data_IF_246596546284
#
_entry.id   IF_246596546284
#
_cell.length_a   1.000
_cell.length_b   1.000
_cell.length_c   1.000
_cell.angle_alpha   90.00
_cell.angle_beta   90.00
_cell.angle_gamma   90.00
#
_symmetry.space_group_name_H-M   'P 1'
#
loop_
_entity.id
_entity.type
_entity.pdbx_description
1 polymer ?
#
# COMPACT_ATOMS: atom_id res chain seq x y z
N UNK A 1 -1.78 -43.60 -12.94
CA UNK A 1 -2.73 -42.60 -12.50
C UNK A 1 -2.84 -42.13 -11.66
N UNK A 2 -2.29 -42.70 -10.28
CA UNK A 2 -2.08 -42.12 -9.13
C UNK A 2 -0.43 -40.92 -9.11
N UNK A 3 0.35 -41.22 -10.15
CA UNK A 3 1.24 -40.40 -9.93
C UNK A 3 0.94 -39.44 -10.17
N UNK A 4 -0.18 -39.48 -11.86
CA UNK A 4 -0.65 -37.95 -12.30
C UNK A 4 -1.62 -37.16 -11.47
N UNK A 5 -2.10 -37.41 -10.26
CA UNK A 5 -2.54 -36.93 -9.22
C UNK A 5 -2.11 -36.81 -8.14
N UNK A 6 -0.56 -37.46 -7.93
CA UNK A 6 0.44 -36.66 -7.02
C UNK A 6 1.27 -35.40 -7.44
N UNK A 7 1.59 -35.45 -8.90
CA UNK A 7 2.04 -34.54 -9.50
C UNK A 7 1.06 -33.32 -9.67
N UNK A 8 0.05 -33.40 -9.96
CA UNK A 8 -1.21 -32.24 -9.83
C UNK A 8 -1.01 -31.46 -8.40
N UNK A 9 -1.32 -32.66 -7.77
CA UNK A 9 -1.03 -31.65 -6.18
C UNK A 9 0.30 -30.87 -5.20
N UNK A 10 1.31 -31.75 -6.14
CA UNK A 10 2.62 -30.87 -5.81
C UNK A 10 2.54 -29.84 -6.59
N UNK A 11 2.16 -29.71 -7.88
CA UNK A 11 1.82 -28.49 -8.93
C UNK A 11 1.20 -27.41 -8.08
N UNK A 12 -0.10 -27.61 -7.66
CA UNK A 12 -0.90 -26.86 -7.03
C UNK A 12 -0.15 -26.28 -5.17
N UNK A 13 0.35 -27.32 -4.92
CA UNK A 13 0.99 -26.46 -3.60
C UNK A 13 2.62 -25.62 -3.93
N UNK A 14 3.09 -25.98 -5.00
CA UNK A 14 3.80 -24.55 -5.49
C UNK A 14 3.22 -23.65 -6.21
N UNK A 15 2.58 -23.84 -7.26
CA UNK A 15 1.59 -22.64 -7.30
C UNK A 15 1.05 -21.92 -6.11
N UNK A 16 0.66 -22.13 -5.15
CA UNK A 16 -0.43 -21.88 -3.82
C UNK A 16 1.18 -20.99 -3.21
N UNK A 17 2.48 -21.33 -2.88
CA UNK A 17 3.28 -21.14 -2.14
C UNK A 17 4.02 -19.70 -3.25
N UNK A 18 3.96 -19.58 -4.08
CA UNK A 18 4.31 -18.75 -5.44
C UNK A 18 3.16 -17.47 -5.31
N UNK A 19 2.47 -17.57 -5.59
CA UNK A 19 0.79 -16.61 -5.35
C UNK A 19 1.29 -16.24 -3.56
N UNK A 20 1.84 -16.52 -3.04
CA UNK A 20 1.34 -16.35 -1.02
C UNK A 20 2.71 -15.76 -1.24
N UNK A 21 4.03 -15.80 -1.37
CA UNK A 21 5.51 -14.69 -1.90
C UNK A 21 5.17 -14.16 -2.51
N UNK A 22 4.34 -13.66 -3.63
CA UNK A 22 4.07 -12.58 -4.26
C UNK A 22 3.07 -11.34 -3.79
N UNK A 23 2.05 -12.30 -2.92
CA UNK A 23 0.88 -11.41 -2.37
C UNK A 23 1.63 -10.38 -1.04
N UNK A 24 2.72 -11.23 -0.40
CA UNK A 24 3.33 -10.85 0.59
C UNK A 24 4.85 -9.35 0.13
N UNK A 25 4.85 -9.34 -1.02
CA UNK A 25 5.51 -8.68 -1.60
C UNK A 25 5.29 -7.22 -2.25
N UNK A 26 3.84 -7.62 -2.54
CA UNK A 26 2.61 -6.32 -3.09
C UNK A 26 2.42 -5.62 -1.64
N UNK A 27 2.05 -6.15 -0.87
CA UNK A 27 1.16 -5.56 0.31
C UNK A 27 2.39 -4.49 1.01
N UNK A 28 3.10 -5.32 1.34
CA UNK A 28 4.30 -4.48 1.28
C UNK A 28 4.27 -2.69 1.35
N UNK A 29 4.33 -3.03 -0.56
CA UNK A 29 4.39 -1.69 -0.88
C UNK A 29 3.54 -0.93 -0.28
N UNK A 30 2.25 -1.06 -0.44
CA UNK A 30 0.79 -0.46 0.34
C UNK A 30 0.78 0.02 1.56
N UNK A 31 1.58 -0.79 2.59
CA UNK A 31 1.78 -0.66 3.72
C UNK A 31 3.01 1.03 3.99
N UNK A 32 3.63 1.10 2.99
CA UNK A 32 4.43 2.24 2.68
C UNK A 32 3.89 3.75 2.20
N UNK A 33 2.50 3.60 2.41
CA UNK A 33 2.16 5.33 2.54
C UNK A 33 3.06 5.82 3.49
N UNK A 34 3.71 6.53 2.84
CA UNK A 34 5.09 7.27 3.64
C UNK A 34 4.19 9.01 4.28
N UNK A 35 3.85 8.92 5.08
CA UNK A 35 3.07 10.05 6.08
C UNK A 35 4.17 10.54 6.06
N UNK A 36 4.53 12.06 5.41
CA UNK A 36 5.09 13.27 5.68
C UNK A 36 4.46 13.93 6.61
N UNK A 37 5.28 14.22 7.52
CA UNK A 37 5.16 15.08 8.97
C UNK A 37 4.70 16.62 8.17
N UNK A 38 3.93 16.80 8.74
CA UNK A 38 3.59 18.81 8.21
C UNK A 38 4.67 19.80 7.84
N UNK A 39 5.92 19.32 8.36
CA UNK A 39 6.85 20.48 8.36
C UNK A 39 7.92 20.06 7.37
N UNK A 40 7.74 18.89 6.35
CA UNK A 40 7.97 18.65 5.23
C UNK A 40 7.11 18.23 3.74
N UNK A 41 6.38 19.29 4.24
CA UNK A 41 5.30 19.33 2.83
C UNK A 41 6.28 20.48 1.77
N UNK A 42 6.51 19.95 0.97
CA UNK A 42 7.00 20.51 -0.23
C UNK A 42 5.83 21.84 -0.90
N UNK A 43 6.72 22.46 -1.65
CA UNK A 43 5.82 24.04 -2.11
C UNK A 43 4.81 23.51 -3.37
N UNK A 44 3.76 24.01 -3.09
CA UNK A 44 2.77 24.07 -4.43
C UNK A 44 1.77 23.09 -4.19
N UNK A 45 1.87 22.19 -2.74
CA UNK A 45 0.74 21.44 -2.59
C UNK A 45 -0.27 21.99 -1.44
N UNK A 46 -1.51 21.99 -1.88
CA UNK A 46 -2.55 22.20 -0.88
C UNK A 46 -3.24 21.70 -0.06
N UNK A 47 -3.44 21.68 1.09
CA UNK A 47 -4.67 20.95 1.90
C UNK A 47 -6.51 20.87 1.40
N UNK A 48 -6.34 19.84 1.55
CA UNK A 48 -7.59 19.18 0.77
C UNK A 48 -8.62 18.93 2.10
N UNK A 49 -9.63 19.36 1.84
CA UNK A 49 -11.12 19.10 2.66
C UNK A 49 -11.27 17.20 3.19
N UNK A 50 -10.54 16.45 2.50
CA UNK A 50 -10.05 15.48 2.80
C UNK A 50 -9.14 14.62 3.96
N UNK A 51 -9.91 14.11 5.04
CA UNK A 51 -9.23 13.63 5.72
C UNK A 51 -9.62 12.05 6.22
N UNK A 52 -8.87 10.98 6.84
CA UNK A 52 -8.98 9.93 7.67
C UNK A 52 -8.21 9.65 8.43
N UNK A 53 -8.88 8.96 9.82
CA UNK A 53 -7.84 8.23 10.16
C UNK A 53 -7.26 7.03 10.24
N UNK A 54 -5.78 6.74 10.27
CA UNK A 54 -4.92 5.63 10.12
C UNK A 54 -5.32 5.15 11.64
N UNK A 55 -5.87 3.66 11.27
CA UNK A 55 -6.01 2.95 12.37
C UNK A 55 -4.47 1.78 13.02
N UNK A 56 -3.51 2.48 12.30
CA UNK A 56 -2.37 2.06 13.22
C UNK A 56 -1.79 3.15 14.12
N UNK A 57 -1.83 4.48 13.58
CA UNK A 57 -1.09 5.29 14.63
C UNK A 57 -2.62 5.70 15.79
N UNK A 58 -3.51 5.95 15.10
CA UNK A 58 -4.92 6.41 15.59
C UNK A 58 -4.59 8.27 15.20
N UNK A 59 -3.39 8.74 14.45
CA UNK A 59 -3.86 9.98 13.94
C UNK A 59 -4.16 10.06 12.82
N UNK A 60 -4.82 11.74 12.79
CA UNK A 60 -5.52 11.74 11.72
C UNK A 60 -4.59 12.51 10.15
N UNK A 61 -5.14 11.67 8.98
CA UNK A 61 -3.93 12.20 8.07
C UNK A 61 -4.57 12.84 7.27
N UNK A 62 -3.88 13.93 6.83
CA UNK A 62 -4.92 14.84 5.87
C UNK A 62 -4.02 14.79 4.52
N UNK A 63 -5.03 15.07 3.16
CA UNK A 63 -4.80 14.74 1.95
C UNK A 63 -4.51 16.41 1.37
N UNK A 64 -3.49 16.33 0.56
CA UNK A 64 -2.71 17.37 0.11
C UNK A 64 -2.44 17.20 -1.48
N UNK A 65 -3.23 18.32 -2.42
CA UNK A 65 -2.54 17.93 -3.50
C UNK A 65 -2.20 18.84 -4.23
N UNK A 66 -0.99 18.68 -5.11
CA UNK A 66 -0.38 19.77 -5.82
C UNK A 66 -1.34 19.95 -7.40
N UNK A 67 -2.05 21.16 -7.32
CA UNK A 67 -2.90 21.64 -8.85
C UNK A 67 -1.94 21.24 -10.05
N UNK A 68 -0.55 22.11 -9.89
CA UNK A 68 0.30 21.85 -10.93
C UNK A 68 0.65 20.67 -11.39
N UNK A 69 0.96 19.68 -10.44
CA UNK A 69 1.75 18.71 -10.96
C UNK A 69 0.71 17.06 -10.83
N UNK A 70 -0.71 17.60 -10.20
CA UNK A 70 -1.62 16.72 -10.63
C UNK A 70 -1.24 15.57 -9.28
N UNK A 71 -0.55 15.87 -8.42
CA UNK A 71 -0.07 14.92 -7.45
C UNK A 71 -0.50 15.20 -6.13
N UNK A 72 -0.86 13.75 -5.52
CA UNK A 72 -1.10 13.96 -4.26
C UNK A 72 -0.36 13.23 -3.08
N UNK A 73 -0.48 13.76 -1.93
CA UNK A 73 0.50 13.48 -0.52
C UNK A 73 -0.57 13.42 0.68
N UNK A 74 -0.03 12.78 1.41
CA UNK A 74 -0.71 12.05 2.69
C UNK A 74 0.26 12.48 3.98
N UNK A 75 -0.04 13.54 4.59
CA UNK A 75 0.54 14.53 5.66
C UNK A 75 -0.21 13.93 6.89
N UNK A 76 0.70 13.42 8.11
CA UNK A 76 0.32 13.32 10.01
C UNK A 76 0.29 14.77 10.18
N UNK A 77 0.03 15.22 10.68
CA UNK A 77 -0.35 16.01 11.98
C UNK A 77 0.10 15.78 13.06
#
# INVERSE_FOLDING_TARGET
>A
MWKFIVAYFIFQLVLFIVILLLTNRTDKKSATTKYIPVADVPEGFQKTSESFLDNKTNQPVFIYYNPTTGKRIYVQE
#
